data_IF_342707390802
#
_entry.id   IF_342707390802
#
_cell.length_a   1.000
_cell.length_b   1.000
_cell.length_c   1.000
_cell.angle_alpha   90.00
_cell.angle_beta   90.00
_cell.angle_gamma   90.00
#
_symmetry.space_group_name_H-M   'P 1'
#
loop_
_entity.id
_entity.type
_entity.pdbx_description
1 polymer ?
#
# COMPACT_ATOMS: atom_id res chain seq x y z
N UNK A 1 -7.94 -50.45 -12.06
CA UNK A 1 -6.30 -50.74 -11.78
C UNK A 1 -5.66 -49.78 -11.15
N UNK A 2 -5.28 -49.69 -9.22
CA UNK A 2 -3.94 -50.68 -8.63
C UNK A 2 -2.97 -50.19 -9.66
N UNK A 3 -2.54 -49.10 -8.34
CA UNK A 3 -1.14 -49.36 -7.51
C UNK A 3 0.12 -48.80 -8.60
N UNK A 4 0.69 -47.49 -8.01
CA UNK A 4 2.07 -47.15 -7.54
C UNK A 4 2.57 -46.11 -7.28
N UNK A 5 1.89 -45.62 -6.00
CA UNK A 5 2.47 -46.09 -4.32
C UNK A 5 3.81 -46.27 -4.44
N UNK A 6 4.67 -44.99 -3.02
CA UNK A 6 5.76 -45.03 -3.06
C UNK A 6 7.45 -45.93 -3.71
N UNK A 7 8.16 -44.53 -3.95
CA UNK A 7 9.28 -44.65 -3.78
C UNK A 7 10.03 -43.08 -3.97
N UNK A 8 10.61 -42.02 -3.43
CA UNK A 8 11.72 -42.74 -2.00
C UNK A 8 11.49 -41.54 -0.82
N UNK A 9 11.26 -42.57 -0.01
CA UNK A 9 11.36 -42.03 1.40
C UNK A 9 12.58 -43.02 1.59
N UNK A 10 14.02 -42.34 2.38
CA UNK A 10 15.15 -42.99 3.05
C UNK A 10 16.41 -42.99 1.75
N UNK A 11 17.07 -41.79 1.98
CA UNK A 11 18.71 -41.81 2.70
C UNK A 11 18.97 -40.91 3.57
N UNK A 12 19.09 -42.18 4.79
CA UNK A 12 19.31 -41.48 5.90
C UNK A 12 21.12 -41.72 6.00
N UNK A 13 21.86 -41.11 6.87
CA UNK A 13 22.85 -41.54 7.41
C UNK A 13 24.48 -41.14 7.18
N UNK A 14 24.67 -40.66 8.10
CA UNK A 14 26.20 -40.16 8.83
C UNK A 14 27.68 -39.65 8.15
N UNK A 15 27.48 -38.25 8.72
CA UNK A 15 28.98 -38.13 8.79
C UNK A 15 29.16 -37.72 10.48
N UNK A 16 29.45 -38.65 11.64
CA UNK A 16 30.03 -38.44 12.76
C UNK A 16 31.64 -38.37 12.72
N UNK A 17 32.82 -37.83 12.91
CA UNK A 17 32.76 -37.03 14.27
C UNK A 17 33.86 -35.72 14.33
N UNK A 18 34.10 -35.05 15.65
CA UNK A 18 35.08 -34.92 16.28
C UNK A 18 34.55 -34.95 17.65
N UNK A 19 35.13 -35.81 18.87
CA UNK A 19 35.03 -35.45 20.14
C UNK A 19 35.93 -34.22 20.87
N UNK A 20 34.95 -33.86 22.03
CA UNK A 20 35.83 -32.59 22.56
C UNK A 20 35.25 -32.77 24.42
N UNK A 21 34.99 -33.23 24.74
CA UNK A 21 34.57 -33.54 26.09
C UNK A 21 35.24 -32.20 27.58
N UNK A 22 34.15 -31.44 27.79
CA UNK A 22 34.51 -30.90 29.16
C UNK A 22 33.10 -30.20 29.55
N UNK A 23 32.83 -31.04 30.92
CA UNK A 23 32.19 -30.69 31.70
C UNK A 23 31.64 -29.39 33.10
N UNK A 24 31.10 -28.49 32.70
CA UNK A 24 31.01 -27.48 33.91
C UNK A 24 29.63 -26.63 33.40
N UNK A 25 29.00 -26.42 34.48
CA UNK A 25 27.24 -25.96 34.87
C UNK A 25 26.99 -25.01 34.12
N UNK A 26 25.86 -25.66 34.03
CA UNK A 26 24.51 -25.29 33.40
C UNK A 26 24.28 -23.25 34.01
N UNK A 27 23.87 -22.25 33.17
CA UNK A 27 23.75 -21.31 33.40
C UNK A 27 22.36 -21.72 34.05
N UNK A 28 21.42 -20.76 34.78
CA UNK A 28 20.26 -20.58 35.09
C UNK A 28 19.14 -19.86 33.40
N UNK A 29 18.36 -19.67 33.97
CA UNK A 29 17.65 -19.11 32.62
C UNK A 29 17.29 -17.61 32.82
N UNK A 30 18.77 -16.83 31.77
CA UNK A 30 18.39 -15.69 31.55
C UNK A 30 16.90 -15.50 31.00
N UNK A 31 16.38 -14.47 31.83
CA UNK A 31 14.95 -14.39 30.97
C UNK A 31 15.25 -13.59 30.24
N UNK A 32 14.27 -13.81 28.74
CA UNK A 32 14.58 -12.72 27.65
C UNK A 32 13.69 -12.05 27.71
N UNK A 33 14.40 -10.50 27.48
CA UNK A 33 13.14 -9.34 27.55
C UNK A 33 12.12 -9.69 26.42
N UNK A 34 11.23 -9.66 26.19
CA UNK A 34 9.81 -9.64 25.32
C UNK A 34 10.15 -7.97 24.79
N UNK A 35 10.97 -8.31 23.97
CA UNK A 35 11.04 -6.97 22.91
C UNK A 35 9.87 -7.04 22.73
N UNK A 36 8.88 -6.11 23.42
CA UNK A 36 7.99 -5.54 23.16
C UNK A 36 8.06 -4.30 22.03
N UNK A 37 8.09 -5.12 20.52
CA UNK A 37 8.67 -3.96 19.27
C UNK A 37 7.16 -3.14 19.58
N UNK A 38 7.97 -1.48 19.57
CA UNK A 38 7.20 -0.37 19.34
C UNK A 38 5.65 -0.47 18.35
N UNK A 39 4.40 -0.48 18.59
CA UNK A 39 3.63 -0.20 17.65
C UNK A 39 3.90 1.52 17.39
N UNK A 40 4.59 1.43 15.98
CA UNK A 40 4.79 2.50 15.46
C UNK A 40 3.11 2.76 14.78
N UNK A 41 2.60 3.89 15.62
CA UNK A 41 1.62 4.75 15.50
C UNK A 41 1.82 6.01 14.38
N UNK A 42 1.49 5.44 13.33
CA UNK A 42 2.52 5.93 11.96
C UNK A 42 2.03 7.85 12.30
N UNK A 43 2.49 9.11 12.76
CA UNK A 43 2.71 9.91 12.72
C UNK A 43 1.55 10.36 11.58
N UNK A 44 0.53 11.49 11.86
CA UNK A 44 -0.29 11.97 11.02
C UNK A 44 0.39 12.70 9.86
N UNK A 45 0.35 12.64 8.88
CA UNK A 45 1.05 13.40 7.52
C UNK A 45 0.85 14.83 7.71
N UNK A 46 1.96 15.51 7.20
CA UNK A 46 1.92 16.74 7.11
C UNK A 46 0.45 17.24 6.14
N UNK A 47 -0.81 17.66 6.77
CA UNK A 47 -1.79 18.57 5.97
C UNK A 47 -1.44 19.20 5.28
N UNK A 48 -1.25 19.54 4.19
CA UNK A 48 -1.37 20.91 2.92
C UNK A 48 -3.15 21.18 2.81
N UNK A 49 -2.78 22.47 2.84
CA UNK A 49 -4.50 22.92 2.50
C UNK A 49 -4.31 23.14 0.79
N UNK A 50 -5.75 22.96 0.57
CA UNK A 50 -5.82 23.17 -1.00
C UNK A 50 -5.96 24.42 -1.22
N UNK A 51 -5.39 24.53 -2.32
CA UNK A 51 -5.58 25.89 -3.02
C UNK A 51 -6.67 26.19 -4.34
N UNK A 52 -6.71 26.67 -5.39
CA UNK A 52 -7.53 26.65 -6.53
C UNK A 52 -7.32 25.04 -6.87
N UNK A 53 -8.62 24.53 -7.15
CA UNK A 53 -9.41 22.88 -7.47
C UNK A 53 -9.02 23.12 -9.18
N UNK A 54 -8.34 21.92 -9.76
CA UNK A 54 -8.57 21.12 -10.70
C UNK A 54 -9.59 20.06 -11.51
N UNK A 55 -9.91 19.54 -10.04
CA UNK A 55 -10.94 18.52 -10.12
C UNK A 55 -11.55 18.73 -8.66
N UNK A 56 -12.45 18.16 -8.25
CA UNK A 56 -13.12 17.84 -7.07
C UNK A 56 -14.27 17.13 -7.58
N UNK A 57 -14.25 15.87 -7.46
CA UNK A 57 -15.41 14.77 -7.79
C UNK A 57 -15.61 13.10 -6.80
N UNK A 58 -16.53 13.28 -6.86
CA UNK A 58 -17.01 11.58 -6.06
C UNK A 58 -17.08 10.60 -6.88
N UNK A 59 -16.29 9.53 -6.69
CA UNK A 59 -16.43 8.52 -7.50
C UNK A 59 -17.34 7.28 -6.63
N UNK A 60 -17.89 6.10 -6.98
CA UNK A 60 -18.37 4.99 -6.37
C UNK A 60 -18.14 3.69 -7.36
N UNK A 61 -17.34 2.74 -6.49
CA UNK A 61 -17.03 1.43 -6.80
C UNK A 61 -17.65 0.57 -6.58
N UNK A 62 -18.18 -0.32 -7.00
CA UNK A 62 -19.28 -1.19 -6.77
C UNK A 62 -18.38 -2.98 -7.09
N UNK A 63 -17.39 -2.47 -8.02
CA UNK A 63 -16.85 -3.89 -8.30
C UNK A 63 -15.72 -3.27 -8.70
N UNK A 64 -14.65 -4.32 -9.06
CA UNK A 64 -13.21 -4.57 -9.28
C UNK A 64 -13.21 -4.10 -10.81
N UNK A 65 -14.17 -4.60 -11.84
CA UNK A 65 -13.84 -4.06 -13.10
C UNK A 65 -14.50 -2.44 -13.29
N UNK A 66 -14.90 -1.62 -12.07
CA UNK A 66 -15.19 0.08 -12.18
C UNK A 66 -14.15 0.50 -12.55
N UNK A 67 -13.70 1.32 -13.56
CA UNK A 67 -12.85 1.88 -14.29
C UNK A 67 -13.47 3.88 -14.03
N UNK A 68 -12.62 4.57 -14.01
CA UNK A 68 -12.76 6.60 -14.13
C UNK A 68 -11.64 6.78 -14.68
N UNK A 69 -12.07 7.32 -15.76
CA UNK A 69 -10.82 8.10 -16.45
C UNK A 69 -10.86 9.42 -16.33
N UNK A 70 -10.30 10.77 -15.82
CA UNK A 70 -10.16 11.82 -15.95
C UNK A 70 -8.64 12.57 -16.77
N UNK A 71 -8.87 13.57 -17.44
CA UNK A 71 -7.69 14.42 -18.50
C UNK A 71 -7.86 15.51 -18.21
N UNK A 72 -6.90 16.17 -17.50
CA UNK A 72 -6.39 17.18 -17.35
C UNK A 72 -5.33 18.11 -17.05
N UNK A 73 -5.19 19.49 -17.39
CA UNK A 73 -3.79 20.09 -17.24
C UNK A 73 -3.75 20.87 -15.94
N UNK A 74 -2.85 20.64 -15.13
CA UNK A 74 -2.19 21.21 -13.90
C UNK A 74 -0.96 22.33 -14.08
N UNK A 75 -1.22 22.84 -13.02
CA UNK A 75 -0.15 24.20 -13.69
C UNK A 75 1.08 23.97 -12.51
N UNK A 76 2.22 24.55 -12.67
CA UNK A 76 3.80 24.06 -12.21
C UNK A 76 3.66 24.26 -11.10
N UNK A 77 2.81 24.92 -10.04
CA UNK A 77 2.84 24.97 -9.10
C UNK A 77 2.87 23.59 -8.45
N UNK A 78 3.53 23.24 -6.95
CA UNK A 78 3.03 22.30 -6.40
C UNK A 78 1.53 22.23 -6.39
N UNK A 79 1.04 21.20 -6.51
CA UNK A 79 -0.01 20.25 -6.23
C UNK A 79 -0.07 18.91 -5.73
N UNK A 80 -1.66 18.47 -5.38
CA UNK A 80 -1.75 17.31 -4.32
C UNK A 80 -2.81 16.74 -5.61
N UNK A 81 -2.90 15.40 -5.27
CA UNK A 81 -3.79 14.37 -4.99
C UNK A 81 -4.37 14.27 -3.57
N UNK A 82 -5.95 14.38 -2.58
CA UNK A 82 -6.19 14.73 -1.96
C UNK A 82 -7.04 14.17 -2.25
N UNK A 83 -7.16 12.18 -1.36
CA UNK A 83 -8.51 11.40 -1.49
C UNK A 83 -9.36 11.22 -0.19
N UNK A 84 -10.31 11.24 0.00
CA UNK A 84 -11.16 10.70 0.91
C UNK A 84 -12.30 9.38 0.56
N UNK A 85 -11.93 8.01 1.77
CA UNK A 85 -11.99 6.58 1.12
C UNK A 85 -13.28 6.33 2.29
N UNK A 86 -14.25 6.24 1.95
CA UNK A 86 -15.36 5.11 2.67
C UNK A 86 -15.55 3.87 1.82
N UNK A 87 -15.19 3.22 2.61
CA UNK A 87 -15.51 1.85 2.24
C UNK A 87 -17.25 1.53 2.67
N UNK A 88 -17.72 0.33 1.63
CA UNK A 88 -18.99 0.17 1.59
C UNK A 88 -19.36 -1.23 2.11
N UNK A 89 -18.38 -2.21 2.35
CA UNK A 89 -17.79 -2.82 3.19
C UNK A 89 -16.88 -3.13 4.28
N UNK A 90 -17.05 -4.36 5.52
CA UNK A 90 -16.22 -3.92 6.09
C UNK A 90 -14.99 -5.62 5.58
N UNK A 91 -14.81 -6.10 4.70
CA UNK A 91 -14.09 -6.71 4.02
C UNK A 91 -12.23 -6.27 3.52
N UNK A 92 -11.43 -5.59 4.49
CA UNK A 92 -10.55 -4.67 4.46
C UNK A 92 -10.04 -5.75 3.40
N UNK A 93 -9.75 -6.82 3.18
CA UNK A 93 -9.10 -7.72 1.94
C UNK A 93 -9.18 -7.60 0.60
N UNK A 94 -10.68 -7.56 0.51
CA UNK A 94 -11.51 -6.77 -1.19
C UNK A 94 -11.75 -5.39 -1.33
N UNK A 95 -11.96 -4.83 -0.34
CA UNK A 95 -12.25 -2.96 0.15
C UNK A 95 -10.54 -1.94 -0.26
N UNK A 96 -10.80 -1.85 -1.50
CA UNK A 96 -9.80 -0.91 -2.29
C UNK A 96 -9.95 -0.16 -3.18
N UNK A 97 -8.98 1.11 -3.01
CA UNK A 97 -9.09 2.42 -4.21
C UNK A 97 -7.81 2.59 -4.60
N UNK A 98 -7.99 2.66 -5.90
CA UNK A 98 -6.33 3.20 -6.16
C UNK A 98 -6.41 4.38 -7.58
N UNK A 99 -5.58 4.92 -7.40
CA UNK A 99 -5.85 6.08 -8.41
C UNK A 99 -3.35 6.13 -9.46
N UNK A 100 -3.92 6.01 -10.67
CA UNK A 100 -3.00 6.23 -11.36
C UNK A 100 -2.86 7.58 -12.44
N UNK A 101 -1.58 8.45 -11.89
CA UNK A 101 -1.69 9.60 -12.62
C UNK A 101 -0.29 9.49 -13.38
N UNK A 102 -0.54 9.86 -14.39
CA UNK A 102 -0.11 9.58 -15.25
C UNK A 102 0.71 11.35 -16.42
N UNK A 103 1.32 11.96 -16.41
CA UNK A 103 2.02 12.98 -17.46
C UNK A 103 2.00 12.64 -18.34
N UNK A 104 1.25 13.31 -19.42
CA UNK A 104 1.49 12.82 -21.14
C UNK A 104 2.63 13.73 -21.50
N UNK A 105 3.27 15.01 -21.26
CA UNK A 105 4.52 15.51 -21.65
C UNK A 105 5.72 14.23 -21.34
N UNK A 106 5.28 13.96 -19.78
CA UNK A 106 6.87 12.56 -19.52
C UNK A 106 6.17 11.80 -19.53
N UNK A 107 5.96 10.59 -19.62
CA UNK A 107 5.01 9.40 -18.86
C UNK A 107 5.79 8.57 -17.85
N UNK A 108 7.11 8.65 -18.03
CA UNK A 108 7.88 8.10 -17.26
C UNK A 108 7.61 8.79 -15.72
N UNK A 109 7.36 10.04 -16.01
CA UNK A 109 6.89 10.37 -14.41
C UNK A 109 4.73 10.03 -14.49
N UNK A 110 5.06 8.37 -13.67
CA UNK A 110 3.55 8.23 -13.26
C UNK A 110 3.65 8.13 -11.70
N UNK A 111 2.37 8.21 -11.15
CA UNK A 111 1.78 7.99 -9.76
C UNK A 111 1.19 7.42 -9.58
N UNK A 112 1.21 6.01 -8.76
CA UNK A 112 0.15 4.91 -8.45
C UNK A 112 -0.12 5.38 -6.93
N UNK A 113 -1.18 5.62 -6.12
CA UNK A 113 -1.62 5.89 -4.51
C UNK A 113 -2.85 5.06 -4.56
N UNK A 114 -2.98 5.03 -3.46
CA UNK A 114 -5.07 4.42 -2.73
C UNK A 114 -4.87 3.78 -1.77
N UNK A 115 -6.20 3.67 -1.14
CA UNK A 115 -6.52 2.83 -0.27
C UNK A 115 -6.33 1.55 -0.51
N UNK A 116 -6.02 0.51 0.67
CA UNK A 116 -6.35 -0.89 0.55
C UNK A 116 -4.85 -1.53 1.06
N UNK A 117 -4.78 -2.72 0.94
CA UNK A 117 -3.32 -3.12 1.46
C UNK A 117 -2.91 -2.92 3.17
N UNK A 118 -1.67 -2.32 2.87
CA UNK A 118 -1.07 -1.50 3.88
C UNK A 118 -1.61 -0.18 4.47
N UNK A 119 -2.31 0.52 3.64
CA UNK A 119 -3.14 1.26 4.06
C UNK A 119 -4.50 1.46 4.16
N UNK A 120 -4.91 0.41 4.84
CA UNK A 120 -6.18 0.16 4.46
C UNK A 120 -7.06 0.69 5.73
N UNK A 121 -6.59 1.63 6.74
CA UNK A 121 -6.91 2.18 7.71
C UNK A 121 -6.79 3.98 7.76
N UNK A 122 -6.54 4.27 6.73
CA UNK A 122 -5.86 5.72 6.34
C UNK A 122 -7.12 6.24 5.64
N UNK A 123 -8.50 6.64 6.00
CA UNK A 123 -8.96 7.45 4.95
C UNK A 123 -9.24 8.66 4.42
N UNK A 124 -8.32 9.36 5.31
CA UNK A 124 -7.84 10.31 4.08
C UNK A 124 -6.44 10.65 3.82
N UNK A 125 -6.33 10.30 2.50
CA UNK A 125 -4.72 10.59 2.41
C UNK A 125 -4.05 11.94 1.49
N UNK A 126 -3.09 12.44 1.48
CA UNK A 126 -2.96 13.32 0.34
C UNK A 126 -1.15 13.36 0.27
N UNK A 127 -1.51 12.99 -1.89
CA UNK A 127 -0.21 13.13 -2.33
C UNK A 127 0.67 14.35 -2.85
N UNK A 128 1.35 14.22 -2.38
CA UNK A 128 1.94 16.05 -3.04
C UNK A 128 2.87 15.34 -4.46
N UNK A 129 2.23 16.45 -5.35
CA UNK A 129 3.14 16.33 -6.86
C UNK A 129 3.90 17.46 -6.83
N UNK A 130 5.01 17.47 -7.83
CA UNK A 130 5.76 18.98 -8.42
C UNK A 130 6.38 19.03 -9.27
N UNK A 131 5.21 18.75 -10.62
CA UNK A 131 5.34 18.37 -12.13
C UNK A 131 4.23 18.76 -12.38
N UNK A 132 4.13 19.90 -13.59
CA UNK A 132 3.18 20.99 -14.39
C UNK A 132 2.67 19.61 -15.07
N UNK A 133 1.87 20.43 -16.12
CA UNK A 133 1.33 19.85 -17.29
C UNK A 133 -0.09 19.21 -17.63
N UNK A 134 -0.18 18.13 -18.80
CA UNK A 134 -1.07 17.40 -19.24
C UNK A 134 -1.12 16.17 -18.29
N UNK A 135 -1.84 15.55 -17.91
CA UNK A 135 -2.04 14.28 -17.04
C UNK A 135 -3.42 13.87 -17.31
N UNK A 136 -2.99 12.19 -17.22
CA UNK A 136 -4.49 11.47 -17.04
C UNK A 136 -4.74 11.03 -16.06
N UNK A 137 -5.45 10.79 -15.00
CA UNK A 137 -5.89 9.89 -14.08
C UNK A 137 -6.84 8.78 -14.66
N UNK A 138 -6.55 7.54 -14.13
CA UNK A 138 -6.90 6.34 -14.06
C UNK A 138 -7.49 6.18 -12.81
N UNK A 139 -8.81 5.96 -12.41
CA UNK A 139 -8.90 5.45 -11.17
C UNK A 139 -10.06 4.31 -11.15
N UNK A 140 -9.70 3.58 -10.19
CA UNK A 140 -10.06 1.93 -10.43
C UNK A 140 -10.23 1.56 -8.14
N UNK A 141 -11.42 0.52 -8.23
CA UNK A 141 -11.86 0.44 -6.74
C UNK A 141 -12.85 -0.78 -6.36
N UNK A 142 -13.05 -0.71 -5.55
CA UNK A 142 -13.97 -2.15 -5.45
C UNK A 142 -14.56 -1.63 -3.89
N UNK A 143 -16.12 -1.88 -3.68
CA UNK A 143 -16.78 -1.65 -2.33
C UNK A 143 -16.49 -0.45 -1.76
N UNK A 144 -16.41 0.83 -2.77
CA UNK A 144 -16.15 2.05 -1.82
C UNK A 144 -16.61 3.16 -2.44
N UNK A 145 -16.69 4.41 -1.92
CA UNK A 145 -17.01 5.58 -2.39
C UNK A 145 -15.72 6.67 -2.07
N UNK A 146 -15.56 7.43 -3.10
CA UNK A 146 -13.78 7.99 -2.92
C UNK A 146 -14.18 9.30 -3.12
N UNK A 147 -14.09 10.47 -2.39
CA UNK A 147 -13.87 12.13 -2.72
C UNK A 147 -12.78 11.90 -3.65
N UNK A 148 -12.52 12.67 -4.47
CA UNK A 148 -11.21 12.63 -4.99
C UNK A 148 -10.94 14.16 -5.87
N UNK A 149 -10.06 15.21 -4.80
CA UNK A 149 -9.74 16.42 -5.10
C UNK A 149 -8.26 16.47 -6.04
N UNK A 150 -8.42 17.40 -6.99
CA UNK A 150 -6.89 17.60 -7.12
C UNK A 150 -6.56 19.58 -7.17
N UNK A 151 -5.88 19.63 -6.61
CA UNK A 151 -5.75 20.84 -6.43
C UNK A 151 -4.10 21.65 -6.45
N UNK A 152 -4.02 22.91 -6.49
CA UNK A 152 -2.72 23.43 -6.37
C UNK A 152 -2.77 23.60 -4.54
N UNK A 153 -1.43 23.06 -3.90
CA UNK A 153 -1.05 23.22 -2.86
C UNK A 153 -0.80 24.46 -1.95
N UNK A 154 -1.41 25.02 -1.10
CA UNK A 154 -1.29 26.30 -0.40
C UNK A 154 0.36 26.36 0.30
N UNK A 155 1.28 26.96 0.03
CA UNK A 155 2.29 26.44 1.08
C UNK A 155 1.96 27.16 2.60
#
# INVERSE_FOLDING_TARGET
MKYRVLALFLLVIAAVAISGCTQSPAPAPTQTPTETMPVVTAEPQVTFALGQEYLHKKYSFTSQKDVFTEQLRVTSDPWAIDITVNPTSTDIQNTWFEITAVNLDNSAYSRKVGYGGTHSFDRHQQFPMYNGGPYTFEMKGNLVSVDVIIATRKP
#
